data_IF_437537577593
#
_entry.id   IF_437537577593
#
_cell.length_a   1.000
_cell.length_b   1.000
_cell.length_c   1.000
_cell.angle_alpha   90.00
_cell.angle_beta   90.00
_cell.angle_gamma   90.00
#
_symmetry.space_group_name_H-M   'P 1'
#
loop_
_entity.id
_entity.type
_entity.pdbx_description
1 polymer ?
#
# COMPACT_ATOMS: atom_id res chain seq x y z
N UNK A 1 -1.26 -10.02 21.04
CA UNK A 1 -2.07 -9.16 19.79
C UNK A 1 -2.28 -9.89 18.70
N UNK A 2 -3.82 -9.78 18.52
CA UNK A 2 -3.82 -10.26 17.58
C UNK A 2 -3.48 -9.57 16.47
N UNK A 3 -3.26 -10.19 14.96
CA UNK A 3 -2.74 -9.80 14.19
C UNK A 3 -3.46 -8.58 13.34
N UNK A 4 -4.79 -8.91 13.53
CA UNK A 4 -5.61 -7.65 13.07
C UNK A 4 -6.18 -6.16 13.90
N UNK A 5 -5.63 -6.74 15.14
CA UNK A 5 -5.35 -5.14 15.74
C UNK A 5 -3.66 -4.04 14.92
N UNK A 6 -3.18 -4.78 14.30
CA UNK A 6 -1.97 -4.34 14.48
C UNK A 6 -1.55 -3.27 12.75
N UNK A 7 -2.76 -3.44 12.04
CA UNK A 7 -3.04 -2.76 11.03
C UNK A 7 -4.25 -1.93 10.92
N UNK A 8 -4.83 -1.71 11.75
CA UNK A 8 -6.45 -1.16 11.92
C UNK A 8 -6.16 0.15 12.27
N UNK A 9 -6.58 1.17 11.83
CA UNK A 9 -6.69 2.69 11.50
C UNK A 9 -5.02 3.15 11.18
N UNK A 10 -4.72 1.91 10.70
CA UNK A 10 -2.96 2.65 10.20
C UNK A 10 -3.41 2.91 8.81
N UNK A 11 -2.45 4.09 8.37
CA UNK A 11 -2.14 4.69 7.35
C UNK A 11 -0.80 3.64 6.40
N UNK A 12 -0.89 3.05 5.39
CA UNK A 12 0.18 2.33 5.01
C UNK A 12 0.45 2.77 3.14
N UNK A 13 1.27 2.93 3.12
CA UNK A 13 2.19 2.50 1.44
C UNK A 13 2.82 1.68 1.28
N UNK A 14 2.16 1.07 -0.50
CA UNK A 14 2.75 -0.03 -0.83
C UNK A 14 3.28 0.19 -1.98
N UNK A 15 4.20 -0.06 -2.35
CA UNK A 15 5.30 -0.05 -3.53
C UNK A 15 4.52 -1.68 -4.24
N UNK A 16 4.48 -1.28 -5.69
CA UNK A 16 4.58 -2.70 -6.42
C UNK A 16 3.19 -3.21 -5.87
N UNK A 17 2.40 -2.60 -5.48
CA UNK A 17 0.75 -2.75 -5.02
C UNK A 17 -0.22 -3.38 -6.15
N UNK A 18 0.32 -3.31 -7.32
CA UNK A 18 -0.87 -3.94 -8.59
C UNK A 18 -0.27 -5.15 -9.18
N UNK A 19 1.06 -5.05 -8.68
CA UNK A 19 1.61 -6.22 -9.27
C UNK A 19 0.95 -7.91 -8.18
N UNK A 20 1.49 -9.03 -8.67
CA UNK A 20 0.90 -10.05 -8.35
C UNK A 20 0.77 -10.64 -7.27
N UNK A 21 1.73 -10.10 -5.67
CA UNK A 21 1.62 -10.31 -4.45
C UNK A 21 0.85 -8.90 -4.20
N UNK A 22 1.18 -7.80 -4.56
CA UNK A 22 0.79 -6.35 -4.31
C UNK A 22 -0.76 -6.26 -4.05
N UNK A 23 -1.69 -6.65 -5.18
CA UNK A 23 -2.76 -6.88 -4.94
C UNK A 23 -3.53 -7.51 -4.07
N UNK A 24 -3.26 -8.71 -3.63
CA UNK A 24 -3.68 -9.62 -2.98
C UNK A 24 -3.28 -9.07 -1.27
N UNK A 25 -2.22 -8.44 -1.22
CA UNK A 25 -2.01 -8.16 0.32
C UNK A 25 -2.83 -6.51 0.52
N UNK A 26 -3.09 -5.96 -0.54
CA UNK A 26 -3.15 -4.01 -0.61
C UNK A 26 -4.80 -4.04 -0.31
N UNK A 27 -5.46 -5.78 -1.13
CA UNK A 27 -6.68 -6.01 -0.60
C UNK A 27 -6.90 -6.32 1.16
N UNK A 28 -5.97 -7.23 1.20
CA UNK A 28 -6.17 -8.05 2.78
C UNK A 28 -6.31 -7.05 3.74
N UNK A 29 -5.44 -6.08 3.71
CA UNK A 29 -4.35 -4.54 4.28
C UNK A 29 -6.08 -4.19 4.37
N UNK A 30 -6.82 -3.40 3.42
CA UNK A 30 -8.34 -2.79 3.24
C UNK A 30 -8.93 -3.71 3.94
N UNK A 31 -9.49 -5.00 3.57
CA UNK A 31 -10.63 -5.08 4.53
C UNK A 31 -9.78 -5.61 5.90
N UNK A 32 -8.60 -5.50 6.31
CA UNK A 32 -8.36 -5.36 7.86
C UNK A 32 -8.79 -4.20 8.33
N UNK A 33 -9.47 -3.28 8.15
CA UNK A 33 -9.82 -1.91 8.37
C UNK A 33 -8.78 -1.18 8.51
N UNK A 34 -7.44 -1.11 7.80
CA UNK A 34 -6.59 -0.33 7.74
C UNK A 34 -7.41 0.95 7.05
N UNK A 35 -6.83 2.27 7.77
CA UNK A 35 -7.87 4.09 7.47
C UNK A 35 -7.57 4.14 6.00
N UNK A 36 -6.36 4.06 5.74
CA UNK A 36 -5.62 4.34 4.17
C UNK A 36 -4.94 2.95 3.33
N UNK A 37 -4.45 2.50 2.63
CA UNK A 37 -3.65 1.64 1.65
C UNK A 37 -3.47 2.81 0.43
N UNK A 38 -2.38 3.06 0.15
CA UNK A 38 -1.67 3.83 -0.68
C UNK A 38 -0.68 2.83 -1.37
N UNK A 39 -1.52 2.88 -2.60
CA UNK A 39 -0.80 1.51 -3.47
C UNK A 39 0.13 2.99 -4.94
N UNK A 40 1.49 2.71 -4.65
CA UNK A 40 2.79 3.25 -5.19
C UNK A 40 2.75 2.32 -7.03
N UNK A 41 2.29 2.40 -7.92
CA UNK A 41 3.04 1.40 -8.80
C UNK A 41 3.13 1.83 -10.29
N UNK A 42 4.27 1.88 -10.69
CA UNK A 42 4.29 2.40 -12.14
C UNK A 42 3.33 1.51 -13.21
N UNK A 43 2.96 0.40 -13.00
CA UNK A 43 2.76 -0.25 -14.15
C UNK A 43 3.08 -0.69 -14.90
N UNK A 44 4.57 -0.72 -14.38
CA UNK A 44 5.71 -1.60 -15.98
C UNK A 44 5.22 -2.89 -16.24
N UNK A 45 4.73 -3.43 -15.49
CA UNK A 45 4.85 -5.10 -15.95
C UNK A 45 3.09 -6.18 -14.93
N UNK A 46 2.47 -4.59 -14.81
CA UNK A 46 1.22 -5.06 -14.16
C UNK A 46 0.15 -3.97 -15.20
N UNK A 47 -1.07 -4.51 -14.56
CA UNK A 47 -2.15 -3.81 -15.25
C UNK A 47 -3.13 -3.05 -14.49
N UNK A 48 -3.64 -1.62 -14.71
CA UNK A 48 -4.72 -1.05 -13.95
C UNK A 48 -5.72 -1.96 -13.42
N UNK A 49 -6.31 -3.18 -14.21
CA UNK A 49 -7.74 -4.04 -13.05
C UNK A 49 -7.16 -4.78 -12.11
N UNK A 50 -5.55 -5.01 -12.19
CA UNK A 50 -5.28 -5.29 -11.05
C UNK A 50 -5.07 -4.29 -9.40
N UNK A 51 -5.68 -3.33 -9.85
CA UNK A 51 -5.45 -1.94 -8.21
C UNK A 51 -6.93 -2.66 -7.72
N UNK A 52 -6.80 -3.35 -6.71
CA UNK A 52 -8.24 -3.30 -5.92
C UNK A 52 -8.96 -2.27 -5.40
N UNK A 53 -10.04 -2.45 -5.67
CA UNK A 53 -10.89 -1.46 -5.36
C UNK A 53 -11.90 -1.59 -4.07
N UNK A 54 -11.29 -0.47 -3.20
CA UNK A 54 -11.67 -0.82 -1.86
C UNK A 54 -12.05 1.42 -1.87
N UNK A 55 -13.10 1.56 -0.58
CA UNK A 55 -13.34 3.15 -0.17
C UNK A 55 -11.75 3.43 0.47
N UNK A 56 -10.74 2.65 1.07
CA UNK A 56 -9.71 3.24 1.03
C UNK A 56 -8.36 2.73 0.50
N UNK A 57 -8.90 2.39 -0.30
CA UNK A 57 -7.35 2.52 -1.32
C UNK A 57 -7.26 4.04 -2.62
N UNK A 58 -6.03 4.14 -2.08
CA UNK A 58 -5.81 5.29 -2.85
C UNK A 58 -4.48 4.52 -4.35
N UNK A 59 -4.48 4.46 -5.50
CA UNK A 59 -3.60 4.39 -6.22
C UNK A 59 -2.97 5.63 -6.82
N UNK A 60 -1.50 5.59 -6.83
CA UNK A 60 -1.04 6.36 -7.15
C UNK A 60 0.39 6.00 -8.11
N UNK A 61 0.39 6.54 -9.87
CA UNK A 61 1.19 6.30 -10.82
C UNK A 61 1.80 7.39 -10.73
N UNK A 62 3.04 6.79 -10.11
CA UNK A 62 4.56 7.95 -10.26
C UNK A 62 5.61 7.73 -11.58
N UNK A 63 5.98 9.06 -11.86
CA UNK A 63 7.68 9.12 -13.01
C UNK A 63 8.65 8.75 -11.79
N UNK A 64 8.85 9.39 -10.78
CA UNK A 64 9.95 9.61 -9.54
C UNK A 64 9.22 9.09 -8.69
N UNK A 65 9.85 8.80 -7.49
CA UNK A 65 9.71 8.38 -5.83
C UNK A 65 10.89 8.99 -5.08
N UNK A 66 10.84 9.90 -4.55
CA UNK A 66 11.87 10.91 -3.45
C UNK A 66 11.65 10.33 -1.93
N UNK A 67 12.02 8.68 -1.71
CA UNK A 67 11.65 8.74 -0.21
C UNK A 67 12.83 8.98 0.78
N UNK A 68 12.73 10.33 1.09
CA UNK A 68 14.11 11.41 1.96
C UNK A 68 14.34 10.74 3.90
N UNK A 69 13.21 10.11 3.99
CA UNK A 69 12.98 9.81 5.58
C UNK A 69 14.00 8.34 5.59
N UNK A 70 14.27 8.86 7.01
CA UNK A 70 15.01 7.69 7.41
C UNK A 70 15.40 8.13 9.19
N UNK A 71 14.68 6.77 9.86
CA UNK A 71 14.82 6.89 11.50
C UNK A 71 16.43 7.28 11.78
N UNK A 72 16.85 8.53 11.82
CA UNK A 72 17.86 8.64 12.72
C UNK A 72 18.13 7.94 13.79
N UNK A 73 18.82 7.33 14.50
CA UNK A 73 18.33 5.86 14.98
C UNK A 73 19.83 6.61 16.33
N UNK A 74 19.89 7.63 16.27
CA UNK A 74 20.44 8.35 17.70
C UNK A 74 20.05 9.75 18.19
N UNK A 75 19.04 9.30 18.68
CA UNK A 75 18.26 10.63 19.46
C UNK A 75 17.21 9.65 20.58
#
# INVERSE_FOLDING_TARGET
>A
MNREEEYERKTILVTGGAGCIGTNLCRKLAELNAEKVIILDDLSSAYEWNVPKAKNIVFVKPDYVFHLAAHFANQ
#
